data_IF_746869731378
#
_entry.id   IF_746869731378
#
_cell.length_a   1.000
_cell.length_b   1.000
_cell.length_c   1.000
_cell.angle_alpha   90.00
_cell.angle_beta   90.00
_cell.angle_gamma   90.00
#
_symmetry.space_group_name_H-M   'P 1'
#
loop_
_entity.id
_entity.type
_entity.pdbx_description
1 polymer ?
#
# COMPACT_ATOMS: atom_id res chain seq x y z
N UNK A 1 -16.24 -19.44 -17.93
CA UNK A 1 -15.81 -18.75 -16.35
C UNK A 1 -14.40 -18.54 -16.72
N UNK A 2 -13.62 -17.98 -17.07
CA UNK A 2 -12.12 -18.14 -17.11
C UNK A 2 -11.75 -18.48 -15.41
N UNK A 3 -10.64 -19.44 -16.04
CA UNK A 3 -10.43 -19.58 -13.95
C UNK A 3 -9.45 -18.16 -13.57
N UNK A 4 -9.51 -17.32 -14.30
CA UNK A 4 -8.73 -15.55 -13.90
C UNK A 4 -9.79 -15.47 -13.09
N UNK A 5 -10.75 -15.56 -13.54
CA UNK A 5 -12.39 -14.49 -13.01
C UNK A 5 -12.57 -14.94 -11.73
N UNK A 6 -12.53 -16.39 -11.87
CA UNK A 6 -12.75 -17.47 -10.54
C UNK A 6 -12.06 -16.86 -9.17
N UNK A 7 -10.39 -16.76 -9.47
CA UNK A 7 -9.68 -16.48 -8.45
C UNK A 7 -9.86 -15.11 -8.23
N UNK A 8 -9.56 -13.89 -8.89
CA UNK A 8 -10.12 -12.49 -9.05
C UNK A 8 -11.43 -12.34 -7.81
N UNK A 9 -12.63 -13.15 -8.14
CA UNK A 9 -13.66 -13.31 -7.36
C UNK A 9 -13.56 -14.22 -6.03
N UNK A 10 -12.72 -15.22 -6.04
CA UNK A 10 -12.34 -15.74 -4.53
C UNK A 10 -11.64 -14.94 -3.82
N UNK A 11 -10.56 -14.06 -3.90
CA UNK A 11 -9.85 -13.03 -3.59
C UNK A 11 -10.65 -11.93 -3.16
N UNK A 12 -11.48 -11.12 -4.42
CA UNK A 12 -12.03 -10.22 -3.73
C UNK A 12 -13.43 -11.14 -3.00
N UNK A 13 -14.17 -12.06 -2.49
CA UNK A 13 -14.96 -12.30 -1.49
C UNK A 13 -14.17 -12.51 0.09
N UNK A 14 -12.86 -12.68 -0.14
CA UNK A 14 -11.88 -13.07 0.93
C UNK A 14 -11.94 -11.69 1.55
N UNK A 15 -11.11 -10.68 0.93
CA UNK A 15 -10.96 -9.41 0.93
C UNK A 15 -12.07 -8.61 1.86
N UNK A 16 -13.36 -8.93 1.35
CA UNK A 16 -14.42 -8.12 2.19
C UNK A 16 -15.55 -8.84 3.81
N UNK A 17 -14.79 -9.87 3.63
CA UNK A 17 -15.23 -10.90 4.64
C UNK A 17 -14.23 -10.33 5.75
N UNK A 18 -12.71 -9.96 5.26
CA UNK A 18 -11.91 -9.91 6.54
C UNK A 18 -12.07 -7.75 6.61
N UNK A 19 -13.27 -7.62 6.82
CA UNK A 19 -13.41 -6.19 7.05
C UNK A 19 -13.40 -5.88 8.46
N UNK A 20 -12.62 -6.45 9.27
CA UNK A 20 -11.95 -6.34 10.73
C UNK A 20 -10.67 -5.53 10.28
N UNK A 21 -10.31 -5.98 9.43
CA UNK A 21 -8.48 -5.38 9.41
C UNK A 21 -8.45 -4.24 8.51
N UNK A 22 -9.76 -4.34 7.23
CA UNK A 22 -9.66 -2.98 7.02
C UNK A 22 -9.90 -1.88 7.28
N UNK A 23 -10.73 -1.84 8.65
CA UNK A 23 -11.06 -1.19 9.39
C UNK A 23 -9.90 -0.26 10.43
N UNK A 24 -9.03 -1.65 10.98
CA UNK A 24 -8.06 -1.61 11.76
C UNK A 24 -6.95 -0.21 10.78
N UNK A 25 -6.68 -1.10 9.14
CA UNK A 25 -6.20 0.18 8.58
C UNK A 25 -6.37 1.33 8.58
N UNK A 26 -7.79 1.69 8.49
CA UNK A 26 -8.06 2.76 8.20
C UNK A 26 -8.53 3.53 10.15
N UNK A 27 -8.57 3.25 10.64
CA UNK A 27 -8.21 3.42 12.31
C UNK A 27 -6.87 3.78 12.63
N UNK A 28 -5.94 3.22 12.02
CA UNK A 28 -4.31 3.42 12.51
C UNK A 28 -4.16 4.72 11.62
N UNK A 29 -4.65 4.50 10.27
CA UNK A 29 -4.62 5.61 9.77
C UNK A 29 -5.03 7.46 9.96
N UNK A 30 -6.19 7.19 10.57
CA UNK A 30 -6.78 8.26 11.33
C UNK A 30 -5.98 8.75 12.42
N UNK A 31 -5.99 7.70 13.22
CA UNK A 31 -5.16 8.39 14.53
C UNK A 31 -4.07 8.61 14.25
N UNK A 32 -3.54 8.05 13.60
CA UNK A 32 -1.85 8.52 13.68
C UNK A 32 -1.81 9.68 13.00
N UNK A 33 -2.58 10.32 11.81
CA UNK A 33 -2.83 11.76 11.42
C UNK A 33 -3.51 12.53 12.50
N UNK A 34 -4.26 12.31 12.83
CA UNK A 34 -5.13 13.05 13.96
C UNK A 34 -4.36 13.75 15.32
N UNK A 35 -3.09 12.35 15.59
CA UNK A 35 -2.23 13.02 17.27
C UNK A 35 -1.13 14.52 16.53
N UNK A 36 -0.66 13.97 15.54
CA UNK A 36 -0.04 15.29 15.15
C UNK A 36 -0.47 16.55 15.44
N UNK A 37 -1.85 17.69 15.11
CA UNK A 37 -2.02 18.28 15.66
C UNK A 37 -1.77 18.47 17.43
N UNK A 38 -2.15 17.64 17.89
CA UNK A 38 -2.23 17.59 19.57
C UNK A 38 -0.76 17.35 19.93
N UNK A 39 0.19 16.96 19.28
CA UNK A 39 1.78 16.59 19.85
C UNK A 39 2.67 18.14 19.57
N UNK A 40 2.39 18.33 17.85
CA UNK A 40 2.71 19.77 17.83
C UNK A 40 2.11 20.59 17.52
N UNK A 41 1.12 20.82 17.75
CA UNK A 41 0.34 22.04 18.17
C UNK A 41 -0.63 22.88 16.79
N UNK A 42 -1.36 23.26 17.57
CA UNK A 42 -2.52 23.70 16.17
C UNK A 42 -2.40 24.75 15.28
N UNK A 43 -0.66 25.12 14.70
CA UNK A 43 -1.00 25.95 14.11
C UNK A 43 -1.28 26.03 12.68
N UNK A 44 -1.95 26.16 12.20
CA UNK A 44 -2.02 26.11 10.47
C UNK A 44 -1.20 26.09 9.93
N UNK A 45 -0.47 26.88 9.68
CA UNK A 45 1.14 27.17 8.34
C UNK A 45 1.69 25.67 8.83
N UNK A 46 2.02 25.66 10.07
CA UNK A 46 2.88 24.20 10.42
C UNK A 46 2.34 23.16 9.79
N UNK A 47 1.17 23.19 10.45
CA UNK A 47 0.18 21.94 9.80
C UNK A 47 0.27 21.82 8.17
N UNK A 48 0.08 22.53 7.88
CA UNK A 48 0.03 22.65 6.03
C UNK A 48 1.44 22.04 5.52
N UNK A 49 2.67 22.62 6.45
CA UNK A 49 3.52 22.74 5.92
C UNK A 49 3.92 21.22 6.09
N UNK A 50 4.12 20.15 7.02
CA UNK A 50 4.06 18.45 7.58
C UNK A 50 3.35 17.81 7.15
N UNK A 51 1.49 18.22 7.02
CA UNK A 51 0.92 18.02 6.22
C UNK A 51 1.43 16.59 5.33
N UNK A 52 1.58 16.77 4.13
CA UNK A 52 1.80 15.96 2.92
C UNK A 52 2.74 14.92 3.75
N UNK A 53 4.00 15.32 4.52
CA UNK A 53 4.72 14.04 5.19
C UNK A 53 3.72 13.10 6.07
N UNK A 54 3.20 13.37 6.60
CA UNK A 54 2.58 13.02 8.03
C UNK A 54 1.42 12.11 7.26
N UNK A 55 0.90 12.09 6.31
CA UNK A 55 -0.32 11.71 5.57
C UNK A 55 0.44 10.49 4.62
N UNK A 56 1.27 10.40 4.14
CA UNK A 56 2.44 9.82 3.64
C UNK A 56 2.84 9.03 4.57
N UNK A 57 3.34 8.81 5.20
CA UNK A 57 4.39 8.35 6.34
C UNK A 57 3.42 7.26 6.89
N UNK A 58 1.72 8.17 7.92
CA UNK A 58 0.83 7.49 8.03
C UNK A 58 -0.18 6.07 6.85
N UNK A 59 0.34 6.78 5.81
CA UNK A 59 -0.45 5.97 4.98
C UNK A 59 0.60 4.56 4.63
N UNK A 60 1.59 4.78 4.50
CA UNK A 60 2.74 3.88 4.20
C UNK A 60 2.60 2.49 5.75
N UNK A 61 2.60 3.21 6.27
CA UNK A 61 2.83 2.52 7.66
C UNK A 61 1.90 1.95 7.99
N UNK A 62 0.33 2.31 8.11
CA UNK A 62 -1.06 2.02 7.91
C UNK A 62 -1.00 0.39 7.08
N UNK A 63 -0.47 1.22 5.81
CA UNK A 63 -0.39 -0.37 4.69
C UNK A 63 0.26 -1.56 5.03
N UNK A 64 1.51 -1.21 5.80
CA UNK A 64 2.03 -2.15 6.29
C UNK A 64 1.77 -3.32 7.15
N UNK A 65 0.65 -2.90 7.95
CA UNK A 65 0.11 -3.60 8.96
C UNK A 65 -0.74 -4.89 8.45
N UNK A 66 -1.13 -4.16 6.96
CA UNK A 66 -2.08 -5.90 6.75
C UNK A 66 -1.19 -6.45 5.45
N UNK A 67 0.24 -6.35 5.08
CA UNK A 67 0.98 -6.93 3.79
C UNK A 67 1.55 -8.17 4.79
N UNK A 68 1.69 -8.51 5.82
CA UNK A 68 1.88 -9.64 6.34
C UNK A 68 1.04 -10.65 6.35
N UNK A 69 -0.39 -10.70 6.20
CA UNK A 69 -1.56 -11.16 6.33
C UNK A 69 -1.72 -11.75 4.61
N UNK A 70 -1.25 -11.04 3.62
CA UNK A 70 -1.88 -11.14 2.43
C UNK A 70 -1.32 -12.34 1.76
N UNK A 71 -0.82 -13.38 2.71
CA UNK A 71 -0.21 -14.53 1.66
C UNK A 71 -0.40 -15.66 3.11
N UNK A 72 -0.48 -15.24 4.88
CA UNK A 72 0.32 -15.67 5.34
C UNK A 72 -1.37 -17.20 5.99
N UNK A 73 -2.60 -16.50 5.53
CA UNK A 73 -3.70 -17.33 5.78
C UNK A 73 -3.84 -18.28 4.65
N UNK A 74 -3.49 -18.40 3.30
CA UNK A 74 -2.94 -18.93 2.69
C UNK A 74 -2.84 -19.96 3.02
N UNK A 75 -1.01 -19.61 3.65
CA UNK A 75 -0.09 -20.88 4.01
C UNK A 75 -0.45 -21.41 4.78
N UNK A 76 -1.26 -20.74 5.97
CA UNK A 76 -1.49 -21.28 7.30
C UNK A 76 -2.73 -22.73 6.97
N UNK A 77 -3.67 -22.32 5.89
CA UNK A 77 -5.18 -23.27 5.68
C UNK A 77 -3.97 -24.40 4.44
N UNK A 78 -3.00 -23.98 4.07
CA UNK A 78 -2.60 -25.00 3.18
C UNK A 78 -3.22 -24.54 1.67
N UNK A 79 -4.06 -23.39 1.56
CA UNK A 79 -4.67 -23.64 0.53
C UNK A 79 -3.54 -22.57 -0.72
N UNK A 80 -2.74 -21.87 -0.25
CA UNK A 80 -1.24 -21.57 -1.33
C UNK A 80 -0.69 -22.67 -2.15
N UNK A 81 -0.05 -24.22 -1.30
CA UNK A 81 0.11 -25.02 -1.86
C UNK A 81 -0.56 -25.55 -3.15
N UNK A 82 -2.15 -25.46 -2.92
CA UNK A 82 -2.74 -26.18 -3.87
C UNK A 82 -3.13 -24.91 -5.13
N UNK A 83 -2.88 -23.52 -4.82
CA UNK A 83 -3.02 -22.60 -5.58
C UNK A 83 -1.41 -22.32 -6.63
N UNK A 84 -0.01 -22.74 -5.98
CA UNK A 84 0.91 -23.07 -6.46
C UNK A 84 0.46 -24.10 -8.00
N UNK A 85 -0.31 -25.36 -7.64
CA UNK A 85 -0.73 -26.46 -8.15
C UNK A 85 -1.53 -26.54 -9.29
N UNK A 86 -2.44 -25.26 -9.28
CA UNK A 86 -3.28 -24.82 -10.08
C UNK A 86 -2.36 -24.69 -11.74
N UNK A 87 -4.20 -25.04 -12.86
CA UNK A 87 -3.12 -24.54 -14.18
C UNK A 87 -2.70 -23.02 -14.88
N UNK A 88 -3.26 -22.21 -13.94
CA UNK A 88 -3.20 -20.88 -13.84
C UNK A 88 -2.16 -20.14 -13.47
N UNK A 89 -0.74 -19.22 -14.25
CA UNK A 89 0.21 -18.80 -13.69
C UNK A 89 0.08 -18.21 -12.59
N UNK A 90 1.24 -18.84 -11.75
CA UNK A 90 0.93 -18.16 -10.54
C UNK A 90 0.95 -16.51 -10.07
N UNK A 91 2.12 -16.07 -10.85
CA UNK A 91 1.88 -14.45 -11.21
C UNK A 91 0.61 -13.64 -11.23
N UNK A 92 -0.40 -14.33 -12.06
CA UNK A 92 -1.80 -13.61 -12.18
C UNK A 92 -2.65 -13.80 -10.89
N UNK A 93 -2.46 -14.72 -10.15
CA UNK A 93 -2.30 -15.11 -8.67
C UNK A 93 -2.26 -13.67 -7.83
N UNK A 94 -1.14 -13.51 -7.73
CA UNK A 94 -0.33 -12.70 -7.16
C UNK A 94 -0.90 -11.59 -7.47
N UNK A 95 -1.20 -11.31 -9.01
CA UNK A 95 -1.70 -9.18 -9.18
C UNK A 95 -2.88 -9.74 -8.45
N UNK A 96 -4.07 -10.66 -8.62
CA UNK A 96 -5.80 -10.78 -7.68
C UNK A 96 -4.88 -10.20 -6.55
N UNK A 97 -4.02 -10.67 -6.22
CA UNK A 97 -4.46 -10.49 -4.64
C UNK A 97 -3.66 -9.28 -4.21
N UNK A 98 -2.83 -9.21 -4.60
CA UNK A 98 -2.34 -7.23 -4.71
C UNK A 98 -3.43 -6.32 -4.94
N UNK A 99 -4.25 -6.32 -6.22
CA UNK A 99 -5.60 -5.71 -6.70
C UNK A 99 -6.67 -5.98 -5.25
N UNK A 100 -6.87 -7.16 -4.74
CA UNK A 100 -7.72 -7.22 -3.66
C UNK A 100 -7.37 -6.95 -2.81
N UNK A 101 -5.76 -6.95 -2.15
CA UNK A 101 -5.39 -6.14 -1.05
C UNK A 101 -5.54 -4.55 -1.17
N UNK A 102 -4.49 -4.16 -2.19
CA UNK A 102 -5.13 -2.78 -2.24
C UNK A 102 -6.61 -1.92 -2.38
N UNK A 103 -7.78 -2.84 -2.75
CA UNK A 103 -8.96 -2.17 -2.85
C UNK A 103 -9.40 -2.26 -1.41
N UNK A 104 -8.56 -3.17 -0.48
CA UNK A 104 -9.22 -2.95 0.88
C UNK A 104 -8.59 -2.09 1.55
N UNK A 105 -7.14 -1.91 1.11
CA UNK A 105 -6.04 -1.13 2.32
C UNK A 105 -5.65 0.09 1.30
N UNK A 106 -5.30 0.03 -0.02
CA UNK A 106 -5.06 1.66 -0.96
C UNK A 106 -6.14 2.22 -0.94
N UNK A 107 -7.06 1.95 -1.41
CA UNK A 107 -8.73 2.54 -1.95
C UNK A 107 -8.99 3.24 -0.12
N UNK A 108 -9.03 2.62 0.24
CA UNK A 108 -9.84 3.49 1.78
C UNK A 108 -8.82 4.56 2.22
N UNK A 109 -7.59 4.33 2.24
CA UNK A 109 -6.92 5.56 2.88
C UNK A 109 -6.94 6.41 1.84
N UNK A 110 -6.94 6.28 0.36
CA UNK A 110 -6.93 7.99 -0.74
C UNK A 110 -8.46 8.12 -0.41
N UNK A 111 -9.61 7.32 -0.01
CA UNK A 111 -10.98 8.09 0.24
C UNK A 111 -10.98 8.78 1.45
N UNK A 112 -10.06 8.75 2.85
CA UNK A 112 -9.98 9.02 3.52
C UNK A 112 -9.14 10.37 3.55
N UNK A 113 -8.65 10.15 2.49
CA UNK A 113 -7.32 11.42 2.79
C UNK A 113 -7.64 12.67 2.71
N UNK A 114 -8.81 13.44 1.35
CA UNK A 114 -9.45 14.44 2.17
C UNK A 114 -9.82 14.89 3.53
N UNK A 115 -10.04 14.10 4.08
CA UNK A 115 -10.56 14.53 5.15
C UNK A 115 -9.42 14.72 6.31
N UNK A 116 -8.72 14.11 6.08
CA UNK A 116 -6.91 14.33 7.05
C UNK A 116 -6.39 15.59 6.40
N UNK A 117 -6.77 15.96 4.98
CA UNK A 117 -5.85 16.95 4.22
C UNK A 117 -6.98 18.81 5.20
N UNK A 118 -7.74 18.18 5.35
CA UNK A 118 -9.08 19.19 5.84
C UNK A 118 -8.17 19.34 7.61
N UNK A 119 -7.66 18.51 8.45
CA UNK A 119 -7.21 18.58 9.23
C UNK A 119 -5.69 18.61 9.51
N UNK A 120 -5.38 18.28 8.70
CA UNK A 120 -3.53 18.93 8.76
C UNK A 120 -3.15 20.58 7.59
N UNK A 121 -4.53 21.24 7.68
CA UNK A 121 -4.62 22.31 7.10
C UNK A 121 -3.69 22.35 5.39
N UNK A 122 -3.96 21.68 4.91
CA UNK A 122 -3.53 21.04 3.25
C UNK A 122 -4.37 22.43 2.47
N UNK A 123 -3.89 23.30 1.90
CA UNK A 123 -4.26 24.39 0.96
C UNK A 123 -4.97 23.55 -0.20
N UNK A 124 -6.21 23.62 -0.35
CA UNK A 124 -7.05 22.74 -1.82
C UNK A 124 -6.07 22.50 -2.79
N UNK A 125 -5.25 23.84 -2.90
CA UNK A 125 -4.85 23.40 -4.26
C UNK A 125 -3.26 22.28 -4.28
N UNK A 126 -3.72 21.30 -3.17
CA UNK A 126 -3.10 20.45 -2.93
C UNK A 126 -3.82 19.08 -3.30
N UNK A 127 -4.83 18.93 -2.99
CA UNK A 127 -5.26 18.05 -2.43
C UNK A 127 -5.55 17.03 -3.82
N UNK A 128 -5.45 18.08 -4.99
CA UNK A 128 -5.77 17.05 -6.30
C UNK A 128 -4.58 16.02 -6.51
N UNK A 129 -3.40 16.56 -6.20
CA UNK A 129 -2.17 15.93 -5.97
C UNK A 129 -2.00 15.27 -5.35
N UNK A 130 -2.07 15.34 -3.98
CA UNK A 130 -2.45 14.28 -3.03
C UNK A 130 -3.02 13.00 -3.27
N UNK A 131 -4.21 13.11 -3.62
CA UNK A 131 -5.16 12.39 -3.88
C UNK A 131 -4.53 11.17 -5.28
N UNK A 132 -3.82 12.31 -6.36
CA UNK A 132 -3.66 11.25 -7.33
C UNK A 132 -2.05 10.79 -6.85
N UNK A 133 -1.18 11.15 -6.05
CA UNK A 133 0.05 10.58 -5.59
C UNK A 133 0.19 9.35 -5.10
N UNK A 134 -1.26 9.79 -4.13
CA UNK A 134 -1.10 8.28 -3.19
C UNK A 134 -2.03 7.13 -4.05
N UNK A 135 -3.03 7.39 -5.09
CA UNK A 135 -3.39 6.65 -6.20
C UNK A 135 -2.61 5.60 -7.20
N UNK A 136 -1.35 6.80 -7.14
CA UNK A 136 -0.07 5.75 -7.74
C UNK A 136 0.91 5.12 -6.48
N UNK A 137 0.94 5.79 -5.71
CA UNK A 137 1.85 5.26 -4.46
C UNK A 137 1.19 3.82 -3.82
N UNK A 138 -0.11 4.04 -3.41
CA UNK A 138 -0.53 3.25 -2.55
C UNK A 138 -0.35 1.64 -3.12
N UNK A 139 -0.98 1.55 -4.41
CA UNK A 139 -0.74 0.41 -5.49
C UNK A 139 0.56 -0.38 -5.87
N UNK A 140 1.51 0.52 -5.57
CA UNK A 140 3.11 0.59 -5.81
C UNK A 140 3.83 -0.21 -4.36
N UNK A 141 3.18 0.28 -2.97
CA UNK A 141 3.23 -0.15 -2.02
C UNK A 141 3.00 -1.43 -1.79
N UNK A 142 1.61 -1.70 -2.40
CA UNK A 142 0.88 -2.84 -2.25
C UNK A 142 2.04 -4.10 -2.92
N UNK A 143 2.45 -3.79 -4.35
CA UNK A 143 3.23 -4.58 -4.98
C UNK A 143 4.66 -4.98 -4.77
N UNK A 144 5.47 -3.76 -3.92
CA UNK A 144 6.53 -3.92 -3.61
C UNK A 144 6.20 -4.77 -1.94
N UNK A 145 5.48 -4.44 -1.62
CA UNK A 145 5.39 -5.25 -0.35
C UNK A 145 4.72 -6.67 -0.58
N UNK A 146 4.17 -7.15 -1.36
CA UNK A 146 3.94 -8.13 -1.69
C UNK A 146 5.17 -9.45 -2.00
N UNK A 147 6.18 -8.46 -2.84
CA UNK A 147 7.50 -9.70 -2.52
C UNK A 147 8.24 -9.79 -0.93
N UNK A 148 8.22 -9.06 -0.15
CA UNK A 148 8.13 -8.67 1.23
C UNK A 148 7.24 -10.68 1.68
N UNK A 149 6.11 -9.98 1.60
CA UNK A 149 5.25 -10.94 2.09
C UNK A 149 5.63 -12.73 1.47
N UNK A 150 5.87 -12.47 0.55
CA UNK A 150 6.04 -13.52 -0.10
C UNK A 150 7.13 -14.46 0.50
N UNK A 151 8.24 -13.64 0.57
CA UNK A 151 9.81 -14.41 1.62
C UNK A 151 9.64 -14.21 2.68
N UNK A 152 8.71 -13.50 3.44
CA UNK A 152 9.04 -13.70 5.08
C UNK A 152 8.00 -14.87 5.44
N UNK A 153 7.42 -15.58 4.30
CA UNK A 153 6.21 -16.97 4.95
C UNK A 153 6.83 -17.86 5.47
N UNK A 154 6.15 -18.53 6.58
CA UNK A 154 6.83 -19.14 7.36
C UNK A 154 7.90 -18.74 8.53
N UNK A 155 8.06 -17.55 8.23
CA UNK A 155 9.05 -17.05 9.37
C UNK A 155 8.73 -16.78 10.99
N UNK A 156 9.35 -17.11 12.12
CA UNK A 156 8.58 -16.86 13.35
C UNK A 156 8.09 -15.73 13.44
N UNK A 157 9.17 -14.57 12.68
CA UNK A 157 8.43 -12.75 13.14
C UNK A 157 8.81 -12.18 11.76
N UNK A 158 7.62 -12.81 10.85
CA UNK A 158 7.44 -12.40 9.68
C UNK A 158 7.59 -10.70 9.58
N UNK A 159 6.49 -10.04 10.35
CA UNK A 159 6.16 -9.00 10.70
C UNK A 159 7.45 -7.92 10.53
N UNK A 160 8.12 -8.46 11.57
CA UNK A 160 9.57 -7.72 11.73
C UNK A 160 10.46 -7.61 10.36
N UNK A 161 10.73 -9.11 9.57
CA UNK A 161 11.70 -9.49 9.03
C UNK A 161 10.81 -8.26 7.62
N UNK A 162 9.83 -8.52 7.48
CA UNK A 162 8.98 -7.86 6.57
C UNK A 162 9.31 -6.41 6.66
N UNK A 163 9.24 -5.22 7.40
CA UNK A 163 9.47 -4.04 7.54
C UNK A 163 10.89 -3.92 7.73
N UNK A 164 11.43 -4.73 7.75
CA UNK A 164 13.14 -4.29 7.85
C UNK A 164 13.48 -4.45 6.46
N UNK A 165 12.81 -5.28 5.40
CA UNK A 165 13.09 -5.74 4.27
C UNK A 165 12.38 -4.53 3.32
N UNK A 166 11.34 -4.39 3.14
CA UNK A 166 10.90 -3.35 2.75
C UNK A 166 10.49 -2.18 2.55
N UNK A 167 10.78 -1.84 4.13
CA UNK A 167 10.70 -0.12 4.03
C UNK A 167 11.92 0.83 3.25
N UNK A 168 13.04 0.18 3.56
CA UNK A 168 14.04 0.69 2.44
C UNK A 168 13.38 1.07 0.67
N UNK A 169 13.02 -0.25 0.41
CA UNK A 169 11.88 0.08 -0.50
C UNK A 169 10.90 0.83 -1.01
N UNK A 170 10.49 1.45 0.37
CA UNK A 170 9.11 2.48 -0.14
C UNK A 170 9.87 3.53 0.20
N UNK A 171 10.89 3.87 0.41
CA UNK A 171 11.64 5.14 0.20
C UNK A 171 11.53 6.23 -1.05
N UNK A 172 11.69 5.71 -1.70
CA UNK A 172 11.17 6.23 -2.94
C UNK A 172 10.14 6.66 -3.30
N UNK A 173 8.90 5.90 -2.92
CA UNK A 173 7.80 5.92 -3.42
C UNK A 173 7.12 7.36 -2.42
N UNK A 174 8.12 7.15 -1.02
CA UNK A 174 7.23 8.58 0.09
C UNK A 174 8.26 9.47 -0.48
N UNK A 175 9.56 9.57 -0.88
CA UNK A 175 10.20 11.11 -1.90
C UNK A 175 9.16 11.43 -2.50
N UNK A 176 9.12 10.74 -3.51
CA UNK A 176 7.76 11.36 -5.19
C UNK A 176 6.70 11.58 -4.24
N UNK A 177 6.28 11.00 -3.83
CA UNK A 177 4.92 10.88 -3.24
C UNK A 177 4.54 12.02 -2.50
N UNK A 178 5.59 12.48 -1.54
CA UNK A 178 5.60 13.91 -0.53
C UNK A 178 5.86 15.01 -1.34
N UNK A 179 6.87 14.74 -2.71
CA UNK A 179 7.49 15.78 -3.39
C UNK A 179 6.79 16.06 -4.26
N UNK A 180 5.80 15.26 -4.61
CA UNK A 180 4.90 16.37 -5.63
C UNK A 180 3.70 16.93 -4.62
N UNK A 181 3.38 16.92 -3.94
CA UNK A 181 2.40 17.71 -3.06
C UNK A 181 3.21 18.61 -2.34
N UNK A 182 3.93 18.91 -2.10
CA UNK A 182 5.38 20.03 -1.84
C UNK A 182 5.60 21.18 -2.79
N UNK A 183 6.09 20.27 -4.06
CA UNK A 183 5.93 20.75 -5.48
C UNK A 183 4.77 21.96 -5.58
N UNK A 184 3.84 21.79 -5.55
CA UNK A 184 2.14 22.07 -5.65
C UNK A 184 2.30 23.19 -4.91
N UNK A 185 2.10 22.54 -3.33
CA UNK A 185 2.32 23.54 -2.71
C UNK A 185 2.84 25.15 -2.29
N UNK A 186 3.81 24.81 -3.02
CA UNK A 186 5.24 25.67 -3.21
C UNK A 186 4.82 26.71 -4.81
N UNK A 187 3.87 26.75 -5.36
CA UNK A 187 3.47 27.32 -7.02
C UNK A 187 4.55 26.39 -7.81
N UNK A 188 5.10 25.17 -7.98
CA UNK A 188 5.94 24.48 -8.61
C UNK A 188 5.63 23.68 -9.37
N UNK A 189 5.94 22.72 -10.58
CA UNK A 189 5.22 22.11 -11.13
C UNK A 189 5.86 20.36 -10.72
N UNK A 190 4.68 19.74 -10.36
CA UNK A 190 4.66 18.32 -9.75
C UNK A 190 4.68 17.49 -10.61
N UNK A 191 4.96 18.09 -12.04
CA UNK A 191 4.95 16.59 -13.10
C UNK A 191 6.23 15.34 -12.94
N UNK A 192 7.34 15.96 -12.57
CA UNK A 192 8.72 15.20 -12.61
C UNK A 192 8.76 14.22 -11.05
N UNK A 193 8.30 14.18 -10.90
CA UNK A 193 7.59 13.53 -9.12
C UNK A 193 6.75 12.63 -9.56
N UNK A 194 5.52 13.08 -10.29
CA UNK A 194 4.77 12.34 -10.93
C UNK A 194 4.75 11.35 -11.88
N UNK A 195 6.01 12.05 -12.67
CA UNK A 195 6.48 10.88 -13.82
C UNK A 195 7.26 9.61 -13.09
N UNK A 196 8.35 9.76 -11.85
CA UNK A 196 8.96 9.34 -11.00
C UNK A 196 8.19 8.23 -10.83
N UNK A 197 7.03 9.00 -9.70
CA UNK A 197 6.24 8.19 -9.23
C UNK A 197 5.25 6.94 -9.90
N UNK A 198 5.14 7.35 -11.42
CA UNK A 198 4.51 6.27 -12.40
C UNK A 198 5.30 5.49 -12.76
N UNK A 199 6.70 5.99 -13.02
CA UNK A 199 7.53 4.78 -13.85
C UNK A 199 7.68 4.08 -12.37
N UNK A 200 8.23 4.26 -10.84
CA UNK A 200 8.42 3.08 -10.23
C UNK A 200 6.70 2.38 -9.61
N UNK A 201 5.59 2.64 -10.01
CA UNK A 201 4.71 1.69 -10.22
C UNK A 201 4.50 0.93 -11.29
N UNK A 202 4.90 1.58 -12.90
CA UNK A 202 4.99 0.60 -13.85
C UNK A 202 5.87 -0.27 -13.74
N UNK A 203 7.59 -0.11 -13.13
CA UNK A 203 8.30 -0.94 -12.98
C UNK A 203 8.04 -1.97 -11.54
N UNK A 204 7.33 -1.86 -10.80
CA UNK A 204 6.71 -2.69 -9.93
C UNK A 204 5.61 -3.45 -10.51
N UNK A 205 4.84 -2.81 -11.47
CA UNK A 205 3.91 -3.76 -12.07
C UNK A 205 4.26 -4.84 -12.78
N UNK A 206 5.78 -4.66 -13.38
CA UNK A 206 6.53 -5.49 -14.39
C UNK A 206 7.15 -6.73 -13.75
N UNK A 207 7.78 -6.10 -12.41
CA UNK A 207 8.73 -7.12 -11.81
C UNK A 207 8.46 -7.83 -10.78
N UNK A 208 7.44 -7.21 -9.38
CA UNK A 208 7.09 -8.10 -8.71
C UNK A 208 5.87 -9.11 -8.87
N UNK A 209 5.65 -8.84 -9.96
CA UNK A 209 4.32 -10.63 -9.69
C UNK A 209 5.56 -11.80 -10.18
N UNK A 210 6.22 -11.88 -10.70
CA UNK A 210 7.36 -12.49 -11.11
C UNK A 210 8.54 -12.48 -9.84
N UNK A 211 8.86 -11.84 -9.34
CA UNK A 211 9.66 -11.96 -8.02
C UNK A 211 8.39 -12.56 -6.80
N UNK A 212 7.33 -11.97 -6.17
CA UNK A 212 6.60 -12.29 -5.50
C UNK A 212 6.10 -14.09 -5.70
N UNK A 213 5.91 -14.71 -6.72
CA UNK A 213 5.71 -15.78 -7.30
C UNK A 213 6.85 -16.43 -7.26
N UNK A 214 8.03 -16.30 -7.56
CA UNK A 214 8.94 -16.89 -7.15
C UNK A 214 9.56 -16.89 -5.36
N UNK A 215 9.34 -16.29 -4.89
CA UNK A 215 9.29 -16.49 -3.11
C UNK A 215 8.19 -17.20 -2.94
N UNK A 216 6.79 -16.88 -3.15
CA UNK A 216 5.87 -17.89 -2.72
C UNK A 216 5.99 -19.22 -2.99
N UNK A 217 6.99 -19.47 -4.58
CA UNK A 217 7.31 -21.03 -4.74
C UNK A 217 8.14 -21.86 -3.81
N UNK A 218 9.16 -21.18 -3.30
CA UNK A 218 10.44 -21.35 -2.30
C UNK A 218 9.80 -21.71 -0.96
N UNK A 219 8.64 -20.98 -0.66
CA UNK A 219 7.98 -21.01 0.52
C UNK A 219 7.21 -22.51 0.77
N UNK A 220 6.79 -22.73 -0.26
CA UNK A 220 5.74 -24.08 -0.07
C UNK A 220 6.11 -24.68 -0.95
N UNK A 221 8.00 -25.47 -1.06
CA UNK A 221 8.57 -26.22 -1.78
C UNK A 221 9.70 -27.19 -0.45
#
# INVERSE_FOLDING_TARGET
>A
MNSVSAILGREMRLALRQSSDTMMVIAFFVIAVVLFPFGVGPEPNMLARIGPGVIWVAALLAAMLSMERMFQADYEDGSLELLVLTPVPLELTVIAKVFSHWLTTGLPLIVVSPLLAIMMNIPTEGWGILILSLALGTPTLSLIGAVGAGLVLGARRGGVLLSLLVLPLFIPVLIFGVGSVDMMLNGLEAKAHMLLLGGIFLGSLALTPWATAAAVREAVA
#
